data_IF_714305473112
#
_entry.id   IF_714305473112
#
_cell.length_a   1.000
_cell.length_b   1.000
_cell.length_c   1.000
_cell.angle_alpha   90.00
_cell.angle_beta   90.00
_cell.angle_gamma   90.00
#
_symmetry.space_group_name_H-M   'P 1'
#
loop_
_entity.id
_entity.type
_entity.pdbx_description
1 polymer ?
#
# COMPACT_ATOMS: atom_id res chain seq x y z
N UNK A 1 -5.44 -16.05 8.09
CA UNK A 1 -6.16 -15.21 7.43
C UNK A 1 -4.92 -14.46 8.01
N UNK A 2 -4.65 -13.52 6.36
CA UNK A 2 -3.59 -12.02 6.58
C UNK A 2 -4.52 -11.39 6.11
N UNK A 3 -4.73 -10.64 7.31
CA UNK A 3 -5.76 -8.94 7.26
C UNK A 3 -4.54 -7.87 6.92
N UNK A 4 -3.96 -7.32 5.99
CA UNK A 4 -3.69 -5.60 5.60
C UNK A 4 -1.91 -6.20 5.76
N UNK A 5 -1.73 -6.94 5.08
CA UNK A 5 -0.46 -7.44 5.74
C UNK A 5 0.70 -7.12 4.64
N UNK A 6 1.68 -6.53 5.35
CA UNK A 6 3.13 -6.09 4.69
C UNK A 6 3.97 -7.53 3.72
N UNK A 7 3.73 -7.34 2.48
CA UNK A 7 4.78 -8.23 1.65
C UNK A 7 6.25 -8.29 1.91
N UNK A 8 6.33 -7.08 1.82
CA UNK A 8 7.98 -6.42 1.78
C UNK A 8 8.05 -4.95 2.80
N UNK A 9 8.92 -5.60 3.80
CA UNK A 9 8.98 -3.84 4.81
C UNK A 9 9.90 -2.96 3.94
N UNK A 10 10.22 -3.75 2.43
CA UNK A 10 11.34 -2.00 1.73
C UNK A 10 10.42 -1.65 0.83
N UNK A 11 8.96 -2.30 -0.04
CA UNK A 11 8.20 -1.62 -0.25
C UNK A 11 7.43 -0.68 0.73
N UNK A 12 7.24 -1.10 1.62
CA UNK A 12 6.45 -0.15 2.46
C UNK A 12 7.27 0.90 2.92
N UNK A 13 8.52 1.05 3.31
CA UNK A 13 8.91 2.12 3.48
C UNK A 13 10.21 3.09 2.59
N UNK A 14 9.95 2.20 1.87
CA UNK A 14 10.90 2.79 0.66
C UNK A 14 9.66 2.90 -0.80
N UNK A 15 10.24 4.08 -1.76
CA UNK A 15 9.71 4.19 -3.35
C UNK A 15 10.90 4.38 -4.06
N UNK A 16 11.28 3.32 -4.86
CA UNK A 16 12.91 3.59 -5.34
C UNK A 16 13.34 4.17 -4.93
N UNK A 17 13.67 4.02 -3.54
CA UNK A 17 14.97 4.42 -3.13
C UNK A 17 14.91 5.75 -2.04
N UNK A 18 13.36 6.13 -2.27
CA UNK A 18 12.96 7.57 -1.15
C UNK A 18 12.44 6.47 0.23
N UNK A 19 12.69 7.66 0.88
CA UNK A 19 12.04 7.25 2.73
C UNK A 19 10.12 7.88 2.28
N UNK A 20 9.20 6.74 2.44
CA UNK A 20 7.78 7.13 2.77
C UNK A 20 7.61 6.92 3.87
N UNK A 21 6.64 7.70 4.20
CA UNK A 21 6.31 7.63 5.55
C UNK A 21 4.60 6.90 5.79
N UNK A 22 4.39 6.05 5.99
CA UNK A 22 3.49 5.20 5.86
C UNK A 22 2.45 5.39 6.43
N UNK A 23 2.87 5.83 8.00
CA UNK A 23 1.80 6.13 9.52
C UNK A 23 1.68 7.19 9.00
N UNK A 24 2.01 8.39 8.20
CA UNK A 24 1.53 9.41 7.52
C UNK A 24 1.95 10.86 8.43
N UNK A 25 3.05 10.63 9.43
CA UNK A 25 4.04 11.91 9.88
C UNK A 25 5.47 11.76 9.14
N UNK A 26 5.81 12.84 9.07
CA UNK A 26 7.34 13.18 8.46
C UNK A 26 8.57 12.73 9.20
N UNK A 27 8.96 12.04 8.82
CA UNK A 27 10.59 10.92 9.26
C UNK A 27 10.10 9.83 9.58
N UNK A 28 8.94 9.30 9.56
CA UNK A 28 8.05 8.15 10.21
C UNK A 28 9.23 6.58 9.08
N UNK A 29 10.03 6.23 9.94
CA UNK A 29 10.77 4.94 9.38
C UNK A 29 10.61 3.83 9.70
N UNK A 30 11.18 2.39 9.72
CA UNK A 30 11.23 0.88 10.35
C UNK A 30 11.42 1.33 11.89
N UNK A 31 12.90 2.03 12.02
CA UNK A 31 13.31 2.44 13.59
C UNK A 31 12.27 2.98 14.62
N UNK A 32 11.31 4.03 13.94
CA UNK A 32 10.13 4.52 14.93
C UNK A 32 9.17 3.50 15.19
N UNK A 33 8.78 2.66 14.00
CA UNK A 33 8.16 1.15 14.26
C UNK A 33 8.85 0.38 15.25
N UNK A 34 9.83 -0.12 15.15
CA UNK A 34 10.64 -0.88 15.84
C UNK A 34 10.61 -0.66 17.46
N UNK A 35 10.71 1.23 17.81
CA UNK A 35 10.63 1.73 18.56
C UNK A 35 9.73 0.98 19.62
N UNK A 36 8.79 1.63 18.76
CA UNK A 36 7.06 1.62 19.50
C UNK A 36 6.91 0.48 19.48
N UNK A 37 7.11 -0.77 18.73
CA UNK A 37 6.87 -2.65 19.01
C UNK A 37 7.73 -2.68 20.54
N UNK A 38 9.31 -2.28 20.61
CA UNK A 38 9.80 -2.44 21.63
C UNK A 38 9.40 -1.81 23.06
N UNK A 39 9.02 -0.74 22.85
CA UNK A 39 8.62 -0.18 24.14
C UNK A 39 7.26 -0.24 24.45
N UNK A 40 6.78 -1.29 24.34
CA UNK A 40 5.26 -1.85 24.81
C UNK A 40 4.57 -1.20 25.95
N UNK A 41 5.63 -1.28 27.64
CA UNK A 41 4.74 -0.46 28.44
C UNK A 41 5.59 0.03 29.64
N UNK A 42 6.10 1.16 28.95
CA UNK A 42 7.28 1.85 29.75
C UNK A 42 6.95 2.01 31.02
N UNK A 43 5.37 2.52 31.60
CA UNK A 43 5.10 2.47 32.63
C UNK A 43 4.96 1.23 33.32
N UNK A 44 4.92 0.22 32.84
CA UNK A 44 5.21 -0.80 33.76
C UNK A 44 6.60 -1.69 33.70
N UNK A 45 7.76 -0.96 32.98
CA UNK A 45 8.96 -1.19 33.10
C UNK A 45 9.23 -2.86 32.68
N UNK A 46 8.04 -3.01 31.39
CA UNK A 46 8.22 -4.28 30.57
C UNK A 46 9.15 -3.72 29.60
N UNK A 47 10.59 -3.90 29.57
CA UNK A 47 11.25 -4.48 28.70
C UNK A 47 12.21 -5.62 28.78
N UNK A 48 11.74 -6.45 28.28
CA UNK A 48 12.58 -7.71 28.33
C UNK A 48 13.95 -7.96 28.57
N UNK A 49 14.34 -7.19 27.64
CA UNK A 49 16.15 -6.82 27.42
C UNK A 49 16.76 -5.71 28.33
N UNK A 50 15.73 -4.66 29.28
CA UNK A 50 16.25 -3.43 29.47
C UNK A 50 16.98 -2.06 28.94
N UNK A 51 16.80 -1.28 28.87
CA UNK A 51 16.86 0.29 28.22
C UNK A 51 18.36 0.30 27.41
N UNK A 52 19.09 -0.21 27.92
CA UNK A 52 20.14 -0.12 26.95
C UNK A 52 20.74 -1.03 26.22
N UNK A 53 19.90 -2.08 26.15
CA UNK A 53 19.95 -3.16 24.94
C UNK A 53 19.17 -2.56 23.95
N UNK A 54 18.31 -2.18 24.42
CA UNK A 54 16.68 -2.03 23.42
C UNK A 54 17.71 -0.62 22.47
N UNK A 55 18.22 0.43 23.11
CA UNK A 55 19.09 1.75 22.44
C UNK A 55 20.21 1.18 21.67
N UNK A 56 20.80 -0.10 21.90
CA UNK A 56 21.84 -0.68 21.34
C UNK A 56 20.63 -1.65 19.96
N UNK A 57 20.18 -2.02 19.98
CA UNK A 57 19.26 -2.55 18.84
C UNK A 57 18.91 -1.70 17.89
N UNK A 58 18.18 -0.61 18.22
CA UNK A 58 17.60 0.50 17.67
C UNK A 58 18.73 0.77 16.52
N UNK A 59 19.84 1.40 17.44
CA UNK A 59 20.98 2.20 16.44
C UNK A 59 21.42 0.84 15.59
N UNK A 60 21.73 0.11 15.54
CA UNK A 60 21.66 -1.16 15.03
C UNK A 60 20.89 -1.04 13.78
N UNK A 61 20.01 -0.91 13.51
CA UNK A 61 18.54 -0.93 12.93
C UNK A 61 18.68 0.30 12.24
N UNK A 62 18.89 1.32 12.67
CA UNK A 62 19.18 2.85 12.18
C UNK A 62 20.51 2.64 10.96
N UNK A 63 21.67 1.96 11.63
CA UNK A 63 22.69 2.00 10.76
C UNK A 63 22.01 1.12 9.18
N UNK A 64 21.38 0.01 9.60
CA UNK A 64 20.96 -1.02 8.26
C UNK A 64 19.95 0.12 7.32
N UNK A 65 19.39 0.91 7.85
CA UNK A 65 18.13 1.71 7.02
C UNK A 65 19.00 1.79 5.83
N UNK A 66 19.97 2.74 5.95
CA UNK A 66 21.02 3.52 4.39
C UNK A 66 19.65 4.51 4.12
N UNK A 67 19.29 5.63 4.73
CA UNK A 67 18.05 6.55 4.37
C UNK A 67 19.15 7.51 3.55
N UNK A 68 21.00 7.57 3.69
CA UNK A 68 21.67 8.07 2.54
C UNK A 68 21.43 7.80 1.51
N UNK A 69 21.45 6.55 0.99
CA UNK A 69 21.01 6.56 -0.25
C UNK A 69 19.57 5.70 -0.36
N UNK A 70 18.98 5.04 0.03
CA UNK A 70 17.76 4.33 0.47
C UNK A 70 18.13 3.11 -0.72
N UNK A 71 19.39 2.19 -0.36
CA UNK A 71 19.56 1.34 -1.71
C UNK A 71 18.39 0.19 -0.75
N UNK A 72 18.09 -0.87 -1.53
CA UNK A 72 18.07 -2.19 -0.78
C UNK A 72 19.20 -3.21 -0.94
N UNK A 73 19.02 -3.34 0.17
CA UNK A 73 20.37 -3.69 0.36
C UNK A 73 20.29 -5.74 1.80
N UNK A 74 20.45 -5.98 2.65
CA UNK A 74 20.88 -7.00 3.07
C UNK A 74 19.67 -7.18 4.02
N UNK A 75 19.65 -6.52 4.72
CA UNK A 75 18.28 -5.37 6.13
C UNK A 75 17.04 -5.74 5.46
N UNK A 76 17.16 -5.44 4.46
CA UNK A 76 15.39 -5.06 3.55
C UNK A 76 15.10 -6.89 2.95
N UNK A 77 15.92 -7.30 2.43
CA UNK A 77 16.33 -8.79 1.78
C UNK A 77 15.57 -9.94 3.24
N UNK A 78 16.18 -9.81 3.93
CA UNK A 78 15.84 -10.46 5.32
C UNK A 78 14.24 -10.12 6.01
N UNK A 79 13.76 -9.15 5.29
CA UNK A 79 12.51 -8.79 5.64
C UNK A 79 11.67 -8.65 4.47
N UNK A 80 12.11 -8.94 3.01
CA UNK A 80 11.35 -9.74 1.99
C UNK A 80 10.70 -10.98 2.01
N UNK A 81 9.30 -10.70 2.31
CA UNK A 81 8.61 -12.09 2.42
C UNK A 81 8.23 -12.71 0.95
N UNK A 82 8.37 -12.15 0.05
CA UNK A 82 8.25 -12.44 -1.22
C UNK A 82 8.81 -13.58 -1.83
N UNK A 83 10.21 -13.42 -0.93
CA UNK A 83 10.83 -14.54 -1.11
C UNK A 83 10.64 -16.08 -1.11
N UNK A 84 10.17 -16.18 0.20
CA UNK A 84 9.54 -16.72 0.53
C UNK A 84 8.28 -17.64 0.45
N UNK A 85 7.60 -16.77 -0.33
CA UNK A 85 6.43 -16.91 -0.37
C UNK A 85 5.80 -18.42 -1.31
N UNK A 86 7.00 -18.99 -1.71
CA UNK A 86 6.95 -20.40 -2.30
C UNK A 86 7.46 -21.63 -1.30
N UNK A 87 7.46 -21.35 -0.49
CA UNK A 87 7.59 -22.01 1.32
C UNK A 87 5.83 -22.44 1.80
N UNK A 88 4.84 -21.58 1.37
CA UNK A 88 3.78 -21.72 2.23
C UNK A 88 3.16 -22.87 1.22
N UNK A 89 2.42 -23.39 2.38
CA UNK A 89 1.68 -25.32 2.09
C UNK A 89 -0.09 -24.84 2.95
N UNK A 90 0.01 -23.80 3.81
CA UNK A 90 -1.25 -23.51 4.23
C UNK A 90 -2.13 -23.15 3.28
N UNK A 91 -3.37 -23.06 3.05
CA UNK A 91 -4.35 -22.26 2.37
C UNK A 91 -4.75 -20.89 3.18
N UNK A 92 -4.44 -20.10 2.09
CA UNK A 92 -4.30 -18.51 2.68
C UNK A 92 -5.95 -17.75 2.27
N UNK A 93 -6.35 -17.15 3.47
CA UNK A 93 -7.27 -15.71 3.17
C UNK A 93 -7.22 -14.46 3.29
N UNK A 94 -6.53 -13.99 2.76
CA UNK A 94 -6.80 -12.11 2.69
C UNK A 94 -7.63 -11.51 2.86
N UNK A 95 -7.58 -10.73 3.39
CA UNK A 95 -8.44 -9.33 3.84
C UNK A 95 -7.82 -7.86 3.22
N UNK A 96 -8.31 -6.83 2.71
CA UNK A 96 -7.74 -5.84 2.16
C UNK A 96 -7.96 -4.78 1.79
N UNK A 97 -7.72 -3.70 2.08
CA UNK A 97 -8.80 -2.43 1.83
C UNK A 97 -8.26 -2.32 0.67
N UNK A 98 -9.18 -1.66 -0.53
CA UNK A 98 -8.42 -0.68 -2.27
C UNK A 98 -8.13 0.19 -1.80
N UNK A 99 -8.18 0.88 -0.43
CA UNK A 99 -8.03 2.07 -0.42
C UNK A 99 -7.21 2.26 0.84
N UNK A 100 -6.48 1.44 1.33
CA UNK A 100 -5.73 1.27 1.99
C UNK A 100 -4.23 2.22 2.13
N UNK A 101 -4.00 3.46 2.43
CA UNK A 101 -2.87 4.20 2.09
C UNK A 101 -1.95 3.60 3.05
N UNK A 102 -1.65 3.24 3.85
CA UNK A 102 -1.29 2.76 4.91
C UNK A 102 -0.22 1.38 4.31
N UNK A 103 -0.79 0.50 4.73
CA UNK A 103 -0.52 -0.80 3.64
C UNK A 103 -0.97 -1.07 2.28
N UNK A 104 0.01 -0.62 1.00
CA UNK A 104 -0.43 -0.14 0.13
C UNK A 104 -1.40 -1.54 -0.54
N UNK A 105 -2.30 -1.67 -1.03
CA UNK A 105 -2.99 -2.89 -2.04
C UNK A 105 -1.66 -3.44 -3.12
N UNK A 106 -0.87 -2.88 -3.23
CA UNK A 106 0.14 -3.58 -3.67
C UNK A 106 0.96 -5.09 -3.12
N UNK A 107 1.14 -4.70 -1.89
CA UNK A 107 1.45 -5.56 -0.78
C UNK A 107 0.33 -7.33 -1.23
N UNK A 108 -0.77 -6.79 -0.90
CA UNK A 108 -1.75 -8.51 -1.01
C UNK A 108 -1.40 -8.67 -2.70
N UNK A 109 -1.45 -7.73 -3.56
CA UNK A 109 -1.16 -8.07 -4.67
C UNK A 109 -0.53 -8.87 -5.25
N UNK A 110 1.35 -8.26 -4.52
CA UNK A 110 2.14 -9.32 -4.75
C UNK A 110 2.49 -10.71 -4.10
N UNK A 111 2.03 -10.32 -2.53
CA UNK A 111 1.85 -11.92 -2.04
C UNK A 111 0.67 -12.96 -2.54
N UNK A 112 -0.51 -12.23 -2.91
CA UNK A 112 -1.37 -13.38 -3.61
C UNK A 112 -0.79 -14.05 -4.59
N UNK A 113 0.42 -13.20 -5.82
CA UNK A 113 0.39 -13.70 -6.86
C UNK A 113 2.02 -14.60 -6.45
N UNK A 114 2.66 -14.70 -5.89
CA UNK A 114 3.83 -15.00 -5.27
C UNK A 114 3.50 -16.49 -4.92
N UNK A 115 2.47 -16.77 -4.26
CA UNK A 115 1.76 -18.07 -3.56
C UNK A 115 1.64 -19.27 -4.61
N UNK A 116 2.43 -20.36 -4.17
CA UNK A 116 1.90 -21.70 -5.35
C UNK A 116 1.11 -21.64 -5.80
N UNK A 117 0.58 -22.17 -7.16
CA UNK A 117 -0.56 -22.24 -7.84
C UNK A 117 -1.78 -23.12 -7.38
N UNK A 118 -1.30 -24.31 -6.19
CA UNK A 118 -1.56 -25.48 -5.91
C UNK A 118 -2.11 -25.17 -4.48
N UNK A 119 -1.68 -23.98 -3.87
CA UNK A 119 -2.16 -23.43 -2.84
C UNK A 119 -3.45 -22.92 -2.77
N UNK A 120 -4.57 -23.30 -2.14
CA UNK A 120 -6.18 -22.80 -2.32
C UNK A 120 -6.00 -21.55 -1.31
N UNK A 121 -5.76 -19.98 -2.29
CA UNK A 121 -6.02 -18.46 -1.88
C UNK A 121 -7.32 -17.54 -1.91
N UNK A 122 -7.85 -17.39 -1.02
CA UNK A 122 -9.15 -15.91 -1.11
C UNK A 122 -8.61 -15.07 -1.09
N UNK A 123 -9.37 -14.03 -1.26
CA UNK A 123 -9.20 -12.66 -0.95
C UNK A 123 -10.33 -11.69 -0.93
N UNK A 124 -10.81 -11.35 0.52
CA UNK A 124 -11.85 -10.26 0.45
C UNK A 124 -11.08 -8.84 0.22
N UNK A 125 -11.59 -8.44 -0.72
CA UNK A 125 -10.90 -7.19 -1.17
C UNK A 125 -12.14 -6.33 -1.01
N UNK A 126 -12.03 -5.36 -0.40
CA UNK A 126 -13.29 -4.11 0.28
C UNK A 126 -12.63 -2.68 0.01
N UNK A 127 -13.33 -1.66 0.04
CA UNK A 127 -13.34 -0.45 -0.47
C UNK A 127 -12.67 0.66 0.52
N UNK A 128 -12.70 0.06 1.45
CA UNK A 128 -12.45 0.57 3.17
C UNK A 128 -10.61 1.09 2.59
N UNK A 129 -10.19 1.25 4.06
CA UNK A 129 -8.86 2.00 4.29
C UNK A 129 -8.61 0.83 4.91
N UNK A 130 -7.21 1.20 5.79
CA UNK A 130 -6.48 0.45 6.45
C UNK A 130 -7.73 -0.04 7.56
N UNK A 131 -8.14 -0.90 7.31
CA UNK A 131 -9.07 -1.67 8.51
C UNK A 131 -9.47 -2.94 8.37
N UNK A 132 -9.55 -3.47 9.87
CA UNK A 132 -9.94 -4.81 9.53
C UNK A 132 -11.45 -5.38 9.03
N UNK A 133 -11.47 -6.15 8.32
CA UNK A 133 -12.40 -7.39 8.02
C UNK A 133 -13.89 -7.13 8.80
N UNK A 134 -13.78 -7.87 10.06
CA UNK A 134 -14.49 -8.11 11.06
C UNK A 134 -15.34 -6.76 11.67
N UNK A 135 -14.44 -5.98 11.28
CA UNK A 135 -15.34 -4.40 12.32
C UNK A 135 -16.52 -3.67 11.53
N UNK A 136 -16.90 -4.22 10.24
CA UNK A 136 -17.95 -3.48 9.27
C UNK A 136 -18.32 -4.03 8.79
N UNK A 137 -19.27 -4.41 8.36
CA UNK A 137 -19.97 -5.08 6.97
C UNK A 137 -20.97 -5.82 6.70
N UNK A 138 -21.82 -5.55 5.08
CA UNK A 138 -22.82 -6.33 4.72
C UNK A 138 -22.49 -7.96 4.28
N UNK A 139 -20.77 -7.77 4.37
CA UNK A 139 -20.58 -9.73 3.91
C UNK A 139 -20.53 -9.95 5.54
N UNK A 140 -21.23 -11.47 5.88
CA UNK A 140 -21.02 -12.13 6.89
C UNK A 140 -19.66 -12.98 7.10
N UNK A 141 -18.55 -11.91 7.58
CA UNK A 141 -17.08 -12.24 6.78
C UNK A 141 -16.73 -13.72 8.35
N UNK A 142 -17.79 -13.81 9.49
CA UNK A 142 -17.46 -14.37 10.43
C UNK A 142 -17.70 -15.46 10.35
N UNK A 143 -19.39 -15.69 9.95
CA UNK A 143 -19.86 -17.13 9.35
C UNK A 143 -19.01 -17.73 7.89
N UNK A 144 -18.77 -17.15 7.03
CA UNK A 144 -17.56 -17.16 5.84
C UNK A 144 -16.29 -18.31 6.31
N UNK A 145 -15.47 -17.44 7.72
CA UNK A 145 -14.30 -17.82 8.01
C UNK A 145 -15.04 -19.20 9.41
N UNK A 146 -16.18 -19.02 10.15
CA UNK A 146 -16.04 -20.18 10.97
C UNK A 146 -16.49 -21.24 10.11
N UNK A 147 -17.18 -21.34 9.06
CA UNK A 147 -17.38 -22.37 8.04
C UNK A 147 -16.48 -23.06 7.51
N UNK A 148 -15.49 -21.84 7.28
CA UNK A 148 -13.68 -22.42 6.56
C UNK A 148 -13.02 -23.40 7.94
N UNK A 149 -12.95 -22.62 8.52
CA UNK A 149 -12.33 -23.24 9.98
C UNK A 149 -12.56 -24.03 10.72
N UNK A 150 -13.95 -24.63 10.17
CA UNK A 150 -15.12 -25.91 10.80
C UNK A 150 -14.41 -27.05 9.72
N UNK A 151 -14.56 -26.42 8.41
CA UNK A 151 -14.29 -27.35 7.77
C UNK A 151 -12.76 -27.79 7.72
N UNK A 152 -11.60 -27.02 7.57
CA UNK A 152 -10.74 -27.53 7.78
C UNK A 152 -9.58 -27.73 8.58
N UNK A 153 -10.33 -27.44 9.76
CA UNK A 153 -9.79 -28.11 11.36
C UNK A 153 -10.21 -28.89 12.02
N UNK A 154 -12.06 -29.31 11.91
CA UNK A 154 -12.00 -29.90 12.60
C UNK A 154 -13.03 -30.64 11.70
N UNK A 155 -12.55 -31.17 10.41
CA UNK A 155 -13.15 -32.11 9.23
C UNK A 155 -14.51 -31.99 9.34
N UNK A 156 -15.10 -30.99 10.10
CA UNK A 156 -16.59 -30.71 9.62
C UNK A 156 -17.08 -30.71 7.71
N UNK A 157 -18.12 -31.64 7.53
CA UNK A 157 -18.82 -31.53 6.38
C UNK A 157 -19.07 -30.01 6.09
N UNK A 158 -18.55 -29.39 4.79
CA UNK A 158 -19.50 -28.33 4.83
C UNK A 158 -19.29 -27.68 2.95
N UNK A 159 -20.56 -27.41 2.46
CA UNK A 159 -20.77 -27.44 0.67
C UNK A 159 -20.27 -26.05 0.74
N UNK A 160 -19.95 -25.36 1.73
CA UNK A 160 -19.24 -23.80 1.62
C UNK A 160 -18.20 -23.59 1.13
N UNK A 161 -18.08 -23.00 -0.33
CA UNK A 161 -17.13 -22.55 -1.07
C UNK A 161 -17.02 -21.15 -1.53
N UNK A 162 -15.30 -20.52 -0.85
CA UNK A 162 -14.81 -19.36 -0.97
C UNK A 162 -14.47 -19.18 -2.33
N UNK A 163 -15.05 -17.91 -3.52
CA UNK A 163 -14.64 -17.50 -4.64
C UNK A 163 -13.24 -17.34 -4.32
N UNK A 164 -12.30 -17.36 -5.26
CA UNK A 164 -10.73 -16.66 -5.34
C UNK A 164 -11.12 -15.57 -4.56
N UNK A 165 -11.59 -14.12 -5.45
CA UNK A 165 -11.86 -13.16 -4.86
C UNK A 165 -12.84 -12.65 -4.43
N UNK A 166 -13.37 -11.94 -3.58
CA UNK A 166 -14.48 -11.85 -2.94
C UNK A 166 -14.21 -10.15 -2.82
N UNK A 167 -15.11 -9.48 -3.92
CA UNK A 167 -14.65 -7.75 -4.23
C UNK A 167 -15.82 -6.82 -3.51
N UNK A 168 -15.81 -5.90 -3.14
CA UNK A 168 -16.64 -5.04 -2.75
C UNK A 168 -17.06 -4.04 -3.53
N UNK A 169 -18.25 -3.80 -4.27
CA UNK A 169 -18.34 -2.85 -5.29
C UNK A 169 -18.38 -1.41 -4.74
N UNK A 170 -17.58 -0.44 -5.51
CA UNK A 170 -17.04 0.97 -5.00
C UNK A 170 -17.91 2.00 -5.24
N UNK A 171 -19.44 1.59 -5.61
CA UNK A 171 -20.15 2.59 -6.52
C UNK A 171 -21.54 1.91 -5.11
N UNK A 172 -21.80 0.46 -5.02
CA UNK A 172 -22.68 0.29 -4.07
C UNK A 172 -22.07 -0.49 -3.04
N UNK A 173 -22.19 -0.30 -2.02
CA UNK A 173 -21.09 -1.00 -0.95
C UNK A 173 -21.43 -2.10 -0.47
N UNK A 174 -22.96 -2.11 -0.66
CA UNK A 174 -23.47 -3.29 -0.16
C UNK A 174 -23.86 -4.76 -0.82
N UNK A 175 -22.78 -4.48 -2.16
CA UNK A 175 -22.91 -5.28 -3.52
C UNK A 175 -21.51 -5.60 -3.01
N UNK A 176 -21.66 -6.95 -3.26
CA UNK A 176 -20.28 -8.01 -3.15
C UNK A 176 -20.39 -9.15 -4.39
N UNK A 177 -18.78 -9.28 -4.84
CA UNK A 177 -19.00 -10.38 -5.69
C UNK A 177 -18.11 -11.08 -6.22
N UNK A 178 -17.81 -12.44 -6.17
CA UNK A 178 -17.12 -13.26 -6.79
C UNK A 178 -16.28 -13.31 -8.32
N UNK A 179 -15.07 -13.47 -7.68
CA UNK A 179 -14.24 -13.76 -9.13
C UNK A 179 -13.09 -14.51 -9.39
N UNK A 180 -12.54 -15.49 -10.10
CA UNK A 180 -11.85 -16.56 -10.41
C UNK A 180 -10.39 -15.81 -10.17
N UNK A 181 -10.08 -14.98 -10.52
CA UNK A 181 -8.93 -14.51 -9.62
C UNK A 181 -8.77 -12.84 -9.72
N UNK A 182 -7.50 -12.28 -9.53
CA UNK A 182 -7.32 -10.93 -8.71
C UNK A 182 -6.43 -10.21 -10.09
N UNK A 183 -6.83 -9.38 -10.42
CA UNK A 183 -6.19 -8.41 -11.68
C UNK A 183 -5.34 -9.06 -12.56
N UNK A 184 -5.89 -10.24 -12.86
CA UNK A 184 -6.02 -10.54 -14.40
C UNK A 184 -5.80 -9.51 -15.50
N UNK A 185 -4.65 -9.06 -15.83
CA UNK A 185 -4.68 -8.36 -17.12
C UNK A 185 -4.98 -9.20 -18.12
N UNK A 186 -6.56 -9.15 -18.72
CA UNK A 186 -6.83 -9.58 -20.12
C UNK A 186 -6.68 -8.58 -21.27
N UNK A 187 -7.00 -7.37 -20.86
CA UNK A 187 -6.75 -6.31 -22.02
C UNK A 187 -5.29 -5.17 -21.30
N UNK A 188 -4.58 -4.70 -22.07
CA UNK A 188 -3.87 -3.44 -21.59
C UNK A 188 -4.11 -2.13 -22.23
N UNK A 189 -5.19 -1.57 -21.97
CA UNK A 189 -5.19 -0.26 -22.31
C UNK A 189 -4.44 1.21 -22.25
N UNK A 190 -3.92 0.98 -23.05
CA UNK A 190 -2.25 2.43 -23.10
C UNK A 190 -3.94 3.54 -23.74
N UNK A 191 -3.58 4.75 -22.72
CA UNK A 191 -4.14 6.09 -22.97
C UNK A 191 -2.50 7.29 -23.20
N UNK A 192 -2.56 7.64 -24.58
CA UNK A 192 -1.49 8.70 -24.52
C UNK A 192 -1.83 10.10 -23.77
N UNK A 193 -1.07 10.30 -22.92
CA UNK A 193 -0.85 11.85 -21.60
C UNK A 193 -0.66 13.02 -22.66
N UNK A 194 0.08 12.48 -24.46
CA UNK A 194 0.40 13.36 -24.93
C UNK A 194 1.40 13.53 -25.14
N UNK A 195 2.40 14.62 -26.00
CA UNK A 195 4.37 14.83 -26.01
C UNK A 195 4.59 15.81 -25.71
N UNK A 196 3.32 17.02 -25.40
CA UNK A 196 3.66 18.36 -24.77
C UNK A 196 4.50 18.13 -23.68
N UNK A 197 5.77 19.14 -22.99
CA UNK A 197 6.76 19.33 -21.96
C UNK A 197 5.85 20.49 -21.65
N UNK A 198 5.48 19.51 -20.19
CA UNK A 198 5.28 20.35 -18.95
C UNK A 198 6.22 20.55 -17.75
N UNK A 199 6.32 21.86 -17.78
CA UNK A 199 7.24 22.00 -16.26
C UNK A 199 6.55 21.70 -14.58
N UNK A 200 6.93 21.31 -13.90
CA UNK A 200 6.35 21.33 -12.78
C UNK A 200 7.65 21.81 -11.66
N UNK A 201 7.46 23.71 -11.09
CA UNK A 201 8.13 24.14 -10.08
C UNK A 201 8.02 23.53 -8.38
N UNK A 202 8.63 23.02 -8.20
CA UNK A 202 8.89 22.38 -6.71
C UNK A 202 9.27 23.74 -5.62
N UNK A 203 8.08 24.49 -5.71
CA UNK A 203 8.61 25.69 -4.89
C UNK A 203 7.80 25.45 -3.70
N UNK A 204 8.19 25.94 -2.49
CA UNK A 204 7.99 25.80 -0.91
C UNK A 204 8.78 27.27 -0.63
N UNK A 205 7.68 27.90 -0.11
CA UNK A 205 8.36 28.90 1.27
C UNK A 205 8.63 28.48 2.59
N UNK A 206 9.37 28.50 3.00
CA UNK A 206 9.36 28.48 5.02
C UNK A 206 8.24 28.10 5.41
N UNK A 207 7.20 28.88 5.31
CA UNK A 207 5.98 29.05 6.11
C UNK A 207 5.19 27.98 5.70
N UNK A 208 5.11 27.68 4.38
CA UNK A 208 4.46 26.20 3.75
C UNK A 208 5.10 25.05 4.55
N UNK A 209 6.10 24.78 4.38
CA UNK A 209 7.27 24.19 5.18
C UNK A 209 6.63 24.10 6.43
N UNK A 210 6.91 24.70 6.87
CA UNK A 210 6.53 25.08 8.70
C UNK A 210 4.67 24.48 8.52
N UNK A 211 4.01 24.98 8.28
CA UNK A 211 2.69 24.83 8.21
C UNK A 211 1.96 23.51 7.83
N UNK A 212 2.60 22.99 6.72
CA UNK A 212 2.32 21.73 6.05
C UNK A 212 3.20 20.44 6.43
N UNK A 213 4.80 20.65 7.20
CA UNK A 213 5.23 19.77 8.11
C UNK A 213 4.85 19.16 9.08
N UNK A 214 3.68 19.44 9.29
CA UNK A 214 3.28 19.28 11.17
C UNK A 214 2.47 18.19 10.97
N UNK A 215 1.61 17.74 9.81
CA UNK A 215 0.84 16.95 9.66
C UNK A 215 0.45 15.98 8.09
N UNK A 216 0.51 14.42 8.15
CA UNK A 216 -0.06 13.91 6.67
C UNK A 216 -1.28 14.31 6.30
N UNK A 217 -2.23 14.70 7.19
CA UNK A 217 -3.65 14.89 6.77
C UNK A 217 -3.81 16.56 6.29
N UNK A 218 -3.01 17.46 6.46
CA UNK A 218 -2.78 19.04 6.20
C UNK A 218 -1.87 18.98 5.11
N UNK A 219 -0.79 17.98 4.73
CA UNK A 219 -0.23 18.15 3.29
C UNK A 219 -0.93 17.69 2.37
N UNK A 220 -2.08 16.54 2.62
CA UNK A 220 -2.91 16.27 1.71
C UNK A 220 -3.63 16.55 1.30
N UNK A 221 -4.77 17.56 2.25
CA UNK A 221 -5.68 18.04 1.55
C UNK A 221 -5.17 19.92 1.63
N UNK A 222 -4.41 20.64 1.91
CA UNK A 222 -3.73 21.76 1.36
C UNK A 222 -2.65 21.68 0.03
N UNK A 223 -1.77 21.09 0.14
CA UNK A 223 -0.71 20.93 -1.04
C UNK A 223 -1.44 20.68 -2.30
N UNK A 224 -2.84 19.80 -2.41
CA UNK A 224 -3.50 19.42 -3.67
C UNK A 224 -4.50 20.82 -3.92
N UNK A 225 -4.39 22.03 -3.61
CA UNK A 225 -5.41 22.93 -3.75
C UNK A 225 -4.73 23.85 -4.94
N UNK A 226 -4.48 23.48 -5.85
CA UNK A 226 -4.05 24.31 -7.35
C UNK A 226 -2.89 25.29 -7.31
N UNK A 227 -1.70 24.43 -6.95
CA UNK A 227 -0.34 25.40 -6.91
C UNK A 227 0.47 24.83 -8.06
N UNK A 228 1.51 26.02 -8.17
CA UNK A 228 2.24 25.62 -9.18
C UNK A 228 3.32 24.56 -9.37
N UNK A 229 2.60 23.54 -8.54
CA UNK A 229 3.82 22.22 -8.10
C UNK A 229 2.78 20.99 -9.22
N UNK A 230 1.47 21.20 -9.52
CA UNK A 230 0.74 20.44 -10.26
C UNK A 230 0.41 20.71 -11.62
N UNK A 231 0.04 19.42 -12.29
CA UNK A 231 -0.14 19.44 -13.79
C UNK A 231 -1.20 18.39 -13.77
N UNK A 232 -2.35 19.27 -13.86
CA UNK A 232 -3.56 18.22 -14.60
C UNK A 232 -3.66 17.69 -15.75
N UNK A 233 -4.07 16.72 -16.39
CA UNK A 233 -3.99 16.02 -17.76
C UNK A 233 -5.48 15.63 -18.22
N UNK A 234 -6.20 15.79 -18.74
CA UNK A 234 -7.55 15.37 -18.88
C UNK A 234 -7.43 14.42 -20.14
N UNK A 235 -7.99 13.23 -19.71
CA UNK A 235 -7.85 12.15 -20.62
C UNK A 235 -9.66 12.05 -20.81
N UNK A 236 -9.73 12.01 -22.25
CA UNK A 236 -11.26 12.04 -22.69
C UNK A 236 -11.45 10.43 -22.60
N UNK A 237 -12.41 9.92 -22.16
CA UNK A 237 -13.02 8.76 -21.70
C UNK A 237 -14.44 8.56 -23.09
N UNK A 238 -14.32 7.88 -23.97
CA UNK A 238 -15.23 7.58 -25.03
C UNK A 238 -16.78 6.50 -24.26
N UNK A 239 -16.06 5.91 -23.55
CA UNK A 239 -17.27 4.26 -23.32
C UNK A 239 -16.43 4.42 -21.74
N UNK A 240 -17.41 3.80 -20.60
CA UNK A 240 -17.30 3.01 -19.63
C UNK A 240 -16.23 2.18 -19.24
N UNK A 241 -15.01 2.36 -18.75
CA UNK A 241 -14.03 1.43 -18.32
C UNK A 241 -14.29 1.03 -16.79
N UNK A 242 -13.88 -0.17 -16.90
CA UNK A 242 -13.90 -1.22 -15.80
C UNK A 242 -12.20 -1.19 -15.72
N UNK A 243 -11.85 -0.64 -14.02
CA UNK A 243 -10.28 -0.78 -13.66
C UNK A 243 -10.43 -1.85 -13.02
N UNK A 244 -9.30 -2.99 -13.88
CA UNK A 244 -9.43 -3.74 -12.65
C UNK A 244 -7.70 -4.44 -13.10
N UNK A 245 -7.43 -4.20 -11.56
CA UNK A 245 -5.55 -4.67 -12.33
C UNK A 245 -4.67 -3.18 -11.66
N UNK A 246 -3.54 -3.53 -12.12
CA UNK A 246 -2.68 -2.70 -12.20
C UNK A 246 -2.47 -1.21 -12.76
N UNK A 247 -2.51 -0.24 -12.13
CA UNK A 247 -2.77 1.11 -13.52
C UNK A 247 -1.44 1.70 -13.39
N UNK A 248 -0.31 1.63 -14.52
CA UNK A 248 0.97 2.31 -14.60
C UNK A 248 0.85 3.79 -15.13
N UNK A 249 1.55 4.45 -14.56
CA UNK A 249 1.84 5.99 -14.96
C UNK A 249 3.36 5.78 -16.06
N UNK A 250 3.65 5.91 -17.44
CA UNK A 250 4.96 6.32 -17.60
C UNK A 250 5.24 7.17 -18.12
N UNK A 251 6.27 8.22 -17.82
CA UNK A 251 6.42 9.34 -17.84
C UNK A 251 8.10 9.50 -18.30
N UNK A 252 8.19 10.62 -19.21
CA UNK A 252 9.64 10.71 -19.74
C UNK A 252 9.95 11.77 -18.72
N UNK A 253 10.82 11.80 -17.83
CA UNK A 253 11.18 13.15 -16.90
C UNK A 253 12.56 13.94 -16.80
N UNK A 254 12.60 15.31 -16.59
CA UNK A 254 13.83 16.08 -16.71
C UNK A 254 13.65 16.39 -15.36
N UNK A 255 14.97 16.19 -14.47
CA UNK A 255 14.76 16.84 -13.34
C UNK A 255 15.91 17.73 -13.66
N UNK A 256 16.01 18.67 -12.82
CA UNK A 256 17.69 20.13 -12.15
C UNK A 256 17.76 19.24 -11.00
N UNK A 257 17.91 18.62 -10.62
CA UNK A 257 18.36 17.57 -9.52
C UNK A 257 18.73 16.26 -9.49
N UNK A 258 19.19 15.86 -8.93
CA UNK A 258 20.10 14.03 -9.30
C UNK A 258 18.75 13.36 -7.92
N UNK A 259 18.01 14.05 -7.25
CA UNK A 259 16.78 13.22 -6.59
C UNK A 259 15.28 13.89 -6.61
N UNK A 260 14.58 13.34 -7.04
CA UNK A 260 12.81 13.71 -6.80
C UNK A 260 11.93 13.09 -6.24
N UNK A 261 10.82 13.31 -5.92
CA UNK A 261 9.36 12.83 -5.24
C UNK A 261 8.53 13.90 -6.51
N UNK A 262 8.12 12.31 -7.39
CA UNK A 262 6.69 12.89 -7.98
C UNK A 262 5.32 11.73 -7.48
N UNK A 263 4.28 12.34 -7.49
CA UNK A 263 3.68 11.88 -6.62
C UNK A 263 1.92 11.62 -8.14
N UNK A 264 1.23 10.86 -8.35
CA UNK A 264 0.25 10.67 -9.34
C UNK A 264 -1.37 10.43 -8.79
N UNK A 265 -2.05 11.17 -9.38
CA UNK A 265 -3.31 10.48 -8.44
C UNK A 265 -3.98 10.19 -9.78
N UNK A 266 -4.82 9.54 -9.88
CA UNK A 266 -6.44 9.44 -10.82
C UNK A 266 -7.71 9.72 -10.31
N UNK A 267 -8.33 10.69 -10.69
CA UNK A 267 -9.44 11.43 -10.27
C UNK A 267 -10.58 11.03 -11.86
N UNK A 268 -11.53 10.65 -10.87
CA UNK A 268 -13.34 10.99 -12.05
C UNK A 268 -13.59 12.37 -11.83
N UNK A 269 -13.53 12.54 -13.34
CA UNK A 269 -14.02 14.10 -13.55
C UNK A 269 -15.55 14.02 -13.50
N UNK A 270 -16.22 15.26 -12.93
CA UNK A 270 -17.66 15.15 -12.77
C UNK A 270 -18.45 14.87 -11.80
N UNK A 271 -17.71 13.99 -10.76
CA UNK A 271 -18.09 13.40 -9.58
C UNK A 271 -17.26 14.46 -8.50
N UNK A 272 -16.46 14.28 -9.24
CA UNK A 272 -15.12 14.59 -8.33
C UNK A 272 -15.03 14.06 -7.04
N UNK A 273 -14.54 12.61 -7.78
CA UNK A 273 -14.19 11.48 -6.73
C UNK A 273 -12.90 10.40 -7.48
N UNK A 274 -12.16 10.60 -6.29
CA UNK A 274 -10.83 9.58 -6.71
C UNK A 274 -10.75 8.80 -6.53
N UNK A 275 -10.28 8.13 -7.50
CA UNK A 275 -10.32 6.34 -8.08
C UNK A 275 -9.82 6.03 -7.00
N UNK A 276 -8.40 6.81 -6.29
CA UNK A 276 -7.64 6.18 -5.09
C UNK A 276 -7.87 7.15 -4.44
N UNK A 277 -8.09 7.02 -2.79
CA UNK A 277 -7.98 8.28 -1.60
C UNK A 277 -6.70 8.79 -1.61
N UNK A 278 -5.29 8.37 -2.01
CA UNK A 278 -4.07 8.80 -2.01
C UNK A 278 -3.53 8.95 -2.58
N UNK A 279 -2.58 9.83 -3.68
CA UNK A 279 -2.08 9.48 -4.67
C UNK A 279 -0.76 8.65 -4.50
N UNK A 280 -1.05 7.69 -5.79
CA UNK A 280 0.59 6.88 -5.68
C UNK A 280 1.19 7.58 -6.00
N UNK A 281 2.64 7.46 -4.86
CA UNK A 281 3.83 8.26 -4.97
C UNK A 281 4.56 7.38 -5.98
N UNK A 282 5.03 8.38 -7.26
CA UNK A 282 6.44 8.29 -7.83
C UNK A 282 7.59 8.80 -7.48
N UNK A 283 8.45 7.30 -7.29
CA UNK A 283 10.10 8.49 -7.14
C UNK A 283 10.70 7.77 -7.48
N UNK A 284 11.58 8.69 -7.68
CA UNK A 284 12.90 7.96 -9.06
C UNK A 284 14.28 9.30 -8.60
N UNK A 285 15.70 8.30 -8.77
CA UNK A 285 16.49 9.15 -8.36
C UNK A 285 17.35 8.53 -9.66
N UNK A 286 18.55 9.50 -10.16
CA UNK A 286 19.31 9.00 -11.35
C UNK A 286 20.42 8.38 -10.60
N UNK A 287 20.90 7.40 -10.68
CA UNK A 287 22.02 6.91 -10.80
C UNK A 287 23.42 7.04 -11.70
N UNK A 288 23.97 8.06 -11.25
CA UNK A 288 25.39 8.65 -12.08
C UNK A 288 26.07 7.18 -12.49
#
# INVERSE_FOLDING_TARGET
IAEAGISSWYNYYRENGLVTSPGGYPGEDFDSLAELTYSRNLQAGDYIRGNEAHQADLEKVKEKLDRKTGDYNQFWHDRNYLLNAHKVQAEVVFTHGSQDWNVKPLHVYQMFHALPSHINKHLFFHHGAHVYMNNWQSIDFRESMNALLSMKLLGLDSSYQLPTVIWQDNTEPQRWQGLDNFGKQDELHTLSLGNEEKVIQNQYDQKDFDRYGKTYQIFNTELYQGKANQITIDLPVSQDIHLNGRVELKLRVKSSTNKGLLSAQLLELGQKKYLQPYPAVLSARTID
#
